data_IF_928370852860
#
_entry.id   IF_928370852860
#
_cell.length_a   1.000
_cell.length_b   1.000
_cell.length_c   1.000
_cell.angle_alpha   90.00
_cell.angle_beta   90.00
_cell.angle_gamma   90.00
#
_symmetry.space_group_name_H-M   'P 1'
#
loop_
_entity.id
_entity.type
_entity.pdbx_description
1 polymer ?
#
# COMPACT_ATOMS: atom_id res chain seq x y z
N UNK A 1 3.90 -8.04 5.84
CA UNK A 1 3.95 -7.73 4.09
C UNK A 1 3.47 -8.49 3.36
N UNK A 2 3.95 -9.91 3.54
CA UNK A 2 3.59 -10.96 2.67
C UNK A 2 2.10 -10.81 2.00
N UNK A 3 1.51 -10.67 2.84
CA UNK A 3 -0.54 -10.53 2.36
C UNK A 3 -0.19 -9.39 1.73
N UNK A 4 0.33 -8.58 1.56
CA UNK A 4 0.23 -6.82 0.22
C UNK A 4 0.93 -7.56 -0.74
N UNK A 5 1.63 -8.68 -1.30
CA UNK A 5 3.00 -8.82 -2.06
C UNK A 5 1.68 -9.95 -2.73
N UNK A 6 1.32 -10.82 -1.92
CA UNK A 6 0.75 -12.32 -2.44
C UNK A 6 -0.79 -11.53 -2.69
N UNK A 7 -1.27 -10.33 -2.36
CA UNK A 7 -2.62 -10.12 -2.73
C UNK A 7 -2.67 -9.02 -4.15
N UNK A 8 -1.23 -8.10 -4.35
CA UNK A 8 -0.79 -6.95 -5.42
C UNK A 8 -0.46 -8.28 -6.52
N UNK A 9 0.02 -9.83 -6.52
CA UNK A 9 -0.16 -10.70 -7.40
C UNK A 9 -1.61 -10.96 -7.83
N UNK A 10 -2.53 -11.08 -7.32
CA UNK A 10 -3.68 -11.63 -8.06
C UNK A 10 -4.35 -10.19 -8.99
N UNK A 11 -4.12 -8.90 -8.29
CA UNK A 11 -4.67 -7.75 -9.18
C UNK A 11 -4.41 -7.55 -9.87
N UNK A 12 -2.94 -7.99 -10.36
CA UNK A 12 -1.86 -7.09 -11.56
C UNK A 12 -2.52 -6.59 -12.90
N UNK A 13 -2.35 -5.70 -12.97
CA UNK A 13 -3.03 -5.34 -13.92
C UNK A 13 -4.53 -4.29 -13.92
N UNK A 14 -4.60 -5.01 -13.03
CA UNK A 14 -6.14 -3.87 -12.48
C UNK A 14 -5.66 -2.65 -11.44
N UNK A 15 -4.88 -2.75 -9.99
CA UNK A 15 -4.52 -1.89 -9.41
C UNK A 15 -3.11 -1.84 -9.28
N UNK A 16 -2.80 -0.79 -9.16
CA UNK A 16 -1.01 -0.22 -8.65
C UNK A 16 -1.10 -0.65 -7.60
N UNK A 17 -0.02 -1.21 -7.03
CA UNK A 17 0.36 -1.27 -5.40
C UNK A 17 1.93 -0.17 -5.49
N UNK A 18 1.82 0.33 -4.66
CA UNK A 18 3.20 1.01 -3.98
C UNK A 18 3.28 1.04 -2.30
N UNK A 19 4.30 0.69 -2.29
CA UNK A 19 4.90 0.24 -0.45
C UNK A 19 5.37 1.82 -0.09
N UNK A 20 5.17 3.04 0.35
CA UNK A 20 6.33 3.80 0.76
C UNK A 20 6.84 3.80 2.54
N UNK A 21 7.94 3.75 2.38
CA UNK A 21 8.73 3.72 3.60
C UNK A 21 8.89 5.54 3.86
N UNK A 22 8.93 5.62 5.66
CA UNK A 22 9.57 6.47 6.13
C UNK A 22 9.62 6.50 7.39
N UNK A 23 10.33 7.77 7.83
CA UNK A 23 10.66 7.56 9.60
C UNK A 23 11.53 6.51 9.75
N UNK A 24 12.49 6.05 8.89
CA UNK A 24 13.76 5.47 9.20
C UNK A 24 14.83 5.45 8.07
N UNK A 25 16.06 4.97 8.64
CA UNK A 25 17.16 4.88 7.97
C UNK A 25 17.13 4.16 6.54
N UNK A 26 17.48 4.70 5.14
CA UNK A 26 17.45 4.24 4.45
C UNK A 26 17.96 2.86 3.72
N UNK A 27 19.39 2.38 4.56
CA UNK A 27 20.40 1.37 4.34
C UNK A 27 19.51 0.23 4.87
N UNK A 28 19.04 0.42 6.13
CA UNK A 28 17.99 -0.86 6.70
C UNK A 28 16.79 -0.94 6.26
N UNK A 29 16.42 0.05 5.56
CA UNK A 29 14.69 -0.06 4.89
C UNK A 29 14.69 -1.12 3.36
N UNK A 30 16.22 -0.51 3.12
CA UNK A 30 16.30 -0.84 2.04
C UNK A 30 16.45 -2.64 2.00
N UNK A 31 17.44 -3.12 2.87
CA UNK A 31 17.80 -4.31 3.48
C UNK A 31 16.31 -5.09 3.87
N UNK A 32 15.61 -4.75 4.48
CA UNK A 32 13.93 -5.17 4.86
C UNK A 32 13.31 -5.43 4.22
N UNK A 33 12.68 -4.34 3.16
CA UNK A 33 11.89 -3.90 1.68
C UNK A 33 12.76 -4.86 0.68
N UNK A 34 13.47 -5.56 0.59
CA UNK A 34 14.32 -6.16 -0.42
C UNK A 34 13.84 -7.81 -0.27
N UNK A 35 13.57 -8.24 1.23
CA UNK A 35 13.34 -9.06 1.94
C UNK A 35 11.79 -9.72 1.93
N UNK A 36 10.91 -8.34 2.24
CA UNK A 36 9.45 -8.57 2.21
C UNK A 36 8.71 -8.33 0.95
N UNK A 37 9.47 -7.68 -0.01
CA UNK A 37 8.59 -7.32 -1.00
C UNK A 37 9.33 -7.52 -2.36
N UNK A 38 8.58 -9.08 -2.91
CA UNK A 38 9.41 -9.65 -4.30
C UNK A 38 8.34 -8.81 -5.84
N UNK A 39 7.13 -8.28 -5.47
CA UNK A 39 6.35 -7.69 -6.33
C UNK A 39 5.94 -6.57 -6.48
N UNK A 40 5.95 -6.17 -5.06
CA UNK A 40 5.32 -4.71 -4.83
C UNK A 40 6.17 -3.57 -4.88
N UNK A 41 6.74 -2.68 -5.92
CA UNK A 41 7.62 -1.41 -6.32
C UNK A 41 7.66 -0.59 -4.34
N UNK A 42 8.24 0.07 -4.19
CA UNK A 42 8.71 0.60 -2.95
C UNK A 42 9.58 1.83 -3.17
N UNK A 43 9.71 2.76 -2.04
CA UNK A 43 10.39 3.58 -1.92
C UNK A 43 10.21 4.58 -1.05
N UNK A 44 11.12 5.43 -0.37
CA UNK A 44 11.18 6.25 1.03
C UNK A 44 10.98 7.12 0.73
N UNK A 45 10.17 8.11 1.23
CA UNK A 45 9.93 9.20 0.79
C UNK A 45 9.07 9.71 2.22
N UNK A 46 9.70 10.35 2.75
CA UNK A 46 9.37 11.22 4.16
C UNK A 46 8.00 13.00 4.26
N UNK A 47 8.08 12.85 2.78
CA UNK A 47 7.38 14.54 2.29
C UNK A 47 5.93 13.80 1.97
N UNK A 48 5.56 12.86 1.30
CA UNK A 48 4.41 12.16 1.36
C UNK A 48 3.78 11.34 2.72
N UNK A 49 4.44 11.12 3.63
CA UNK A 49 3.55 11.58 5.05
C UNK A 49 2.84 12.49 5.77
N UNK A 50 3.16 13.66 5.05
CA UNK A 50 3.16 15.16 5.51
C UNK A 50 1.71 15.58 4.28
N UNK A 51 1.04 14.45 3.57
CA UNK A 51 0.26 14.94 2.74
C UNK A 51 -0.89 14.64 3.31
N UNK A 52 -0.81 12.95 4.51
CA UNK A 52 -1.64 12.15 4.77
C UNK A 52 -1.84 12.87 6.46
N UNK A 53 -1.46 13.55 6.72
CA UNK A 53 -1.41 14.16 8.20
C UNK A 53 -0.82 13.25 9.43
N UNK A 54 0.38 13.02 8.60
CA UNK A 54 1.29 12.13 9.40
C UNK A 54 0.65 11.19 10.48
N UNK A 55 0.19 9.83 9.55
CA UNK A 55 -0.26 8.94 10.48
C UNK A 55 0.92 7.76 10.98
N UNK A 56 0.04 7.05 11.76
CA UNK A 56 0.63 6.22 12.69
C UNK A 56 0.83 5.22 11.80
N UNK A 57 2.42 4.28 11.48
CA UNK A 57 2.34 2.81 10.59
C UNK A 57 1.61 1.82 11.01
N UNK A 58 1.54 0.47 10.81
CA UNK A 58 1.24 1.00 9.33
C UNK A 58 0.10 1.63 8.92
N UNK A 59 -0.40 2.58 7.42
CA UNK A 59 -1.12 3.15 7.33
C UNK A 59 -1.27 3.20 5.42
N UNK A 60 -2.97 2.19 5.06
CA UNK A 60 -2.88 1.93 4.13
C UNK A 60 -4.05 2.88 3.15
N UNK A 61 -3.86 3.33 2.17
CA UNK A 61 -5.20 4.25 1.34
C UNK A 61 -5.04 3.54 -0.03
N UNK A 62 -6.42 3.77 -0.03
CA UNK A 62 -6.65 3.18 -1.40
C UNK A 62 -7.53 4.43 -2.41
N UNK A 63 -6.91 4.52 -2.99
CA UNK A 63 -7.17 5.89 -4.08
C UNK A 63 -7.65 5.49 -5.39
N UNK A 64 -8.65 6.23 -5.81
CA UNK A 64 -9.32 6.34 -7.27
C UNK A 64 -8.07 6.36 -8.53
N UNK A 65 -8.63 5.50 -10.07
CA UNK A 65 -8.21 6.05 -10.97
C UNK A 65 -8.16 8.15 -11.16
N UNK A 66 -9.17 8.41 -10.91
CA UNK A 66 -9.08 10.40 -10.68
C UNK A 66 -8.55 10.50 -9.76
N UNK A 67 -7.65 9.64 -8.62
CA UNK A 67 -7.02 10.41 -7.94
C UNK A 67 -7.63 10.72 -6.55
N UNK A 68 -8.85 10.24 -6.26
CA UNK A 68 -9.47 10.78 -4.92
C UNK A 68 -9.28 9.78 -3.88
N UNK A 69 -9.12 9.82 -2.85
CA UNK A 69 -9.07 8.72 -1.91
C UNK A 69 -10.38 8.05 -1.60
N UNK A 70 -10.56 6.73 -1.78
CA UNK A 70 -11.92 5.73 -1.85
C UNK A 70 -11.37 5.53 -0.42
N UNK A 71 -10.42 4.85 0.29
CA UNK A 71 -10.52 4.15 1.75
C UNK A 71 -9.19 4.40 2.11
N UNK A 72 -9.22 4.80 3.56
CA UNK A 72 -7.92 4.38 4.53
C UNK A 72 -8.01 3.82 5.61
N UNK A 73 -7.47 3.54 6.24
CA UNK A 73 -6.80 2.61 7.15
C UNK A 73 -5.21 2.45 8.26
N UNK A 74 -5.76 2.17 9.54
CA UNK A 74 -4.54 2.05 10.11
C UNK A 74 -4.61 0.67 10.77
N UNK A 75 -3.14 -0.09 10.15
CA UNK A 75 -2.97 -1.43 11.14
C UNK A 75 -3.00 -2.02 9.78
N UNK A 76 -2.68 -3.74 9.84
CA UNK A 76 -2.50 -4.86 9.06
C UNK A 76 -3.75 -5.29 8.78
N UNK A 77 -4.33 -5.48 7.68
CA UNK A 77 -5.62 -6.24 7.24
C UNK A 77 -5.10 -7.79 6.98
N UNK A 78 -5.84 -8.69 7.12
CA UNK A 78 -5.75 -9.88 6.46
C UNK A 78 -5.84 -9.75 5.20
N UNK A 79 -5.77 -11.03 4.36
CA UNK A 79 -5.79 -11.15 3.07
C UNK A 79 -7.21 -10.84 2.17
N UNK A 80 -8.28 -11.24 3.10
CA UNK A 80 -9.69 -11.40 2.97
C UNK A 80 -10.34 -10.03 2.85
N UNK A 81 -9.68 -9.28 4.22
CA UNK A 81 -10.05 -8.04 3.98
C UNK A 81 -9.31 -7.01 2.83
N UNK A 82 -8.24 -7.22 2.89
CA UNK A 82 -7.81 -6.62 1.87
C UNK A 82 -7.99 -6.80 0.42
N UNK A 83 -8.24 -7.82 -0.19
CA UNK A 83 -9.40 -8.30 -1.29
C UNK A 83 -10.42 -7.57 -1.23
N UNK A 84 -11.48 -7.78 -0.55
CA UNK A 84 -12.45 -7.44 -0.03
C UNK A 84 -12.82 -5.58 -0.60
N UNK A 85 -11.99 -4.71 0.18
CA UNK A 85 -11.83 -3.41 -0.08
C UNK A 85 -11.43 -3.21 -1.85
N UNK A 86 -10.25 -4.01 -1.82
CA UNK A 86 -10.04 -4.20 -3.34
C UNK A 86 -11.41 -3.89 -4.62
N UNK A 87 -11.94 -4.79 -4.07
CA UNK A 87 -13.07 -5.61 -5.31
C UNK A 87 -13.97 -4.53 -4.83
N UNK A 88 -14.12 -3.71 -3.53
CA UNK A 88 -14.96 -2.73 -3.60
C UNK A 88 -14.30 -1.63 -4.52
N UNK A 89 -13.48 -0.72 -4.56
CA UNK A 89 -12.88 0.04 -5.30
C UNK A 89 -12.61 -0.07 -6.72
N UNK A 90 -13.19 -1.47 -7.51
CA UNK A 90 -13.27 -1.48 -8.29
C UNK A 90 -14.40 -1.42 -9.30
N UNK A 91 -15.41 -2.11 -8.34
CA UNK A 91 -16.92 -2.18 -8.51
C UNK A 91 -17.63 -0.62 -8.78
N UNK A 92 -16.54 0.28 -7.93
CA UNK A 92 -17.28 1.82 -8.11
C UNK A 92 -16.82 2.26 -9.32
N UNK A 93 -15.56 1.98 -10.34
CA UNK A 93 -15.25 1.84 -11.48
C UNK A 93 -15.20 1.32 -12.82
N UNK A 94 -16.09 0.26 -12.77
CA UNK A 94 -16.79 -0.72 -13.84
C UNK A 94 -17.56 0.12 -14.89
#
# INVERSE_FOLDING_TARGET
MPVVDDVAGRYQGQVDFLAVAGRSDLSQTAEQADKLLETVPWGLDDSIWELFGDPYQPYTVLITADGKVFDAWFGALDEAELSNRIDSLLSVHS
#
